data_IF_413427214098
#
_entry.id   IF_413427214098
#
_cell.length_a   1.000
_cell.length_b   1.000
_cell.length_c   1.000
_cell.angle_alpha   90.00
_cell.angle_beta   90.00
_cell.angle_gamma   90.00
#
_symmetry.space_group_name_H-M   'P 1'
#
loop_
_entity.id
_entity.type
_entity.pdbx_description
1 polymer ?
#
# COMPACT_ATOMS: atom_id res chain seq x y z
N UNK A 1 -18.20 2.23 -10.28
CA UNK A 1 -18.14 2.08 -11.54
C UNK A 1 -17.25 2.32 -12.28
N UNK A 2 -16.31 3.04 -12.20
CA UNK A 2 -15.16 3.34 -12.92
C UNK A 2 -13.90 2.61 -12.19
N UNK A 3 -13.98 2.72 -11.07
CA UNK A 3 -12.76 1.77 -10.55
C UNK A 3 -12.70 0.70 -11.00
N UNK A 4 -13.81 -0.10 -11.20
CA UNK A 4 -13.69 -1.83 -11.16
C UNK A 4 -13.75 -1.74 -13.08
N UNK A 5 -13.60 -1.06 -14.16
CA UNK A 5 -13.25 -1.15 -15.19
C UNK A 5 -12.14 -1.00 -15.39
N UNK A 6 -11.13 -0.23 -14.39
CA UNK A 6 -9.88 0.09 -14.39
C UNK A 6 -9.72 -0.83 -14.35
N UNK A 7 -9.94 -1.73 -13.04
CA UNK A 7 -8.75 -3.01 -12.71
C UNK A 7 -9.69 -4.06 -13.66
N UNK A 8 -10.66 -4.33 -14.48
CA UNK A 8 -10.56 -5.24 -15.31
C UNK A 8 -9.42 -4.70 -16.37
N UNK A 9 -9.17 -3.39 -17.42
CA UNK A 9 -8.76 -3.27 -18.14
C UNK A 9 -6.82 -3.37 -17.62
N UNK A 10 -6.92 -3.04 -16.36
CA UNK A 10 -5.42 -3.28 -16.00
C UNK A 10 -5.37 -4.55 -15.52
N UNK A 11 -5.90 -5.68 -15.12
CA UNK A 11 -6.23 -6.91 -14.82
C UNK A 11 -5.87 -7.69 -16.33
N UNK A 12 -6.40 -7.50 -17.31
CA UNK A 12 -6.65 -7.83 -18.49
C UNK A 12 -4.46 -7.42 -18.93
N UNK A 13 -4.10 -5.99 -18.85
CA UNK A 13 -2.90 -6.10 -19.17
C UNK A 13 -1.66 -6.51 -18.36
N UNK A 14 -1.99 -6.72 -17.27
CA UNK A 14 -1.46 -8.04 -16.06
C UNK A 14 -1.27 -9.10 -16.58
N UNK A 15 -2.66 -9.78 -17.01
CA UNK A 15 -2.55 -11.35 -17.36
C UNK A 15 -1.83 -11.43 -18.76
N UNK A 16 -1.96 -10.25 -19.49
CA UNK A 16 -1.36 -10.37 -20.68
C UNK A 16 -0.10 -10.15 -20.75
N UNK A 17 0.62 -9.54 -20.02
CA UNK A 17 2.26 -9.38 -19.44
C UNK A 17 3.05 -9.58 -18.74
N UNK A 18 2.37 -9.89 -17.42
CA UNK A 18 2.70 -10.04 -16.49
C UNK A 18 2.19 -12.07 -15.77
N UNK A 19 2.54 -12.94 -15.34
CA UNK A 19 2.37 -14.10 -15.08
C UNK A 19 2.14 -13.85 -13.40
N UNK A 20 0.88 -12.92 -13.02
CA UNK A 20 0.80 -12.58 -11.82
C UNK A 20 -0.11 -13.37 -10.71
N UNK A 21 1.02 -13.76 -9.67
CA UNK A 21 0.32 -14.78 -8.73
C UNK A 21 0.26 -13.72 -7.36
N UNK A 22 -0.42 -13.96 -6.60
CA UNK A 22 -1.32 -13.38 -4.92
C UNK A 22 -1.17 -14.19 -4.24
N UNK A 23 -0.70 -14.07 -2.92
CA UNK A 23 -0.56 -15.17 -1.78
C UNK A 23 -1.13 -14.40 -0.81
N UNK A 24 -1.89 -14.95 0.57
CA UNK A 24 -2.48 -14.83 1.84
C UNK A 24 -3.76 -13.59 1.18
N UNK A 25 -4.21 -13.27 0.37
CA UNK A 25 -5.15 -12.37 0.07
C UNK A 25 -6.24 -12.40 0.94
N UNK A 26 -6.51 -13.88 1.49
CA UNK A 26 -7.73 -13.83 2.67
C UNK A 26 -7.42 -13.36 4.06
N UNK A 27 -5.81 -12.58 4.31
CA UNK A 27 -5.28 -11.99 5.49
C UNK A 27 -5.81 -10.71 6.02
N UNK A 28 -6.53 -10.11 4.43
CA UNK A 28 -6.88 -8.89 4.08
C UNK A 28 -8.44 -8.41 4.88
N UNK A 29 -8.66 -7.72 5.96
CA UNK A 29 -9.84 -8.03 6.63
C UNK A 29 -11.00 -7.27 5.64
N UNK A 30 -11.85 -7.77 5.80
CA UNK A 30 -13.05 -7.85 4.59
C UNK A 30 -13.90 -6.83 5.20
N UNK A 31 -13.68 -6.35 6.41
CA UNK A 31 -14.72 -4.87 6.24
C UNK A 31 -13.28 -4.14 7.14
N UNK A 32 -14.02 -2.74 7.65
CA UNK A 32 -12.90 -1.76 8.20
C UNK A 32 -11.79 -1.26 7.75
N UNK A 33 -11.19 -0.48 8.42
CA UNK A 33 -10.30 0.61 7.75
C UNK A 33 -9.07 -0.27 7.83
N UNK A 34 -8.28 -0.70 6.79
CA UNK A 34 -6.91 -0.86 6.23
C UNK A 34 -5.97 -0.57 5.93
N UNK A 35 -5.02 -0.30 5.66
CA UNK A 35 -3.99 -0.19 5.65
C UNK A 35 -2.90 -1.12 5.06
N UNK A 36 -2.62 -1.32 3.62
CA UNK A 36 -1.51 -2.22 3.55
C UNK A 36 -0.08 -1.53 3.08
N UNK A 37 0.83 -2.07 3.42
CA UNK A 37 1.84 -1.50 3.80
C UNK A 37 3.00 -2.20 2.79
N UNK A 38 3.72 -1.84 1.65
CA UNK A 38 4.58 -2.67 1.04
C UNK A 38 6.05 -1.68 0.68
N UNK A 39 6.64 -2.55 -0.07
CA UNK A 39 8.08 -2.15 -0.79
C UNK A 39 7.45 -1.86 -1.87
N UNK A 40 8.33 -0.60 -2.70
CA UNK A 40 8.23 0.49 -3.11
C UNK A 40 9.32 0.31 -5.00
N UNK A 41 9.33 0.01 -5.52
CA UNK A 41 10.33 -0.15 -6.38
C UNK A 41 9.63 -0.03 -8.25
N UNK A 42 8.72 0.13 -8.09
CA UNK A 42 7.90 0.53 -9.76
C UNK A 42 6.88 1.16 -9.89
N UNK A 43 6.81 2.59 -10.57
CA UNK A 43 5.16 3.02 -10.69
C UNK A 43 4.20 1.87 -10.98
N UNK A 44 4.40 0.63 -11.33
CA UNK A 44 3.61 -0.32 -11.29
C UNK A 44 3.04 -0.78 -9.93
N UNK A 45 3.80 -0.57 -9.04
CA UNK A 45 3.65 -1.11 -7.59
C UNK A 45 2.29 -1.22 -7.00
N UNK A 46 1.15 0.32 -7.18
CA UNK A 46 -0.04 0.77 -6.52
C UNK A 46 -1.00 0.14 -7.58
N UNK A 47 -0.62 -0.80 -8.85
CA UNK A 47 -1.66 -1.81 -9.55
C UNK A 47 -1.34 -2.96 -9.14
N UNK A 48 0.01 -3.63 -9.05
CA UNK A 48 -0.06 -4.47 -9.13
C UNK A 48 -0.20 -5.51 -7.58
N UNK A 49 0.05 -4.44 -6.12
CA UNK A 49 -0.86 -4.31 -4.82
C UNK A 49 -2.29 -4.42 -4.59
N UNK A 50 -2.71 -3.60 -5.74
CA UNK A 50 -4.43 -3.19 -5.48
C UNK A 50 -5.22 -4.44 -6.57
N UNK A 51 -4.69 -5.18 -7.37
CA UNK A 51 -5.38 -5.48 -8.53
C UNK A 51 -5.46 -7.28 -8.15
N UNK A 52 -5.09 -7.48 -6.86
CA UNK A 52 -5.84 -9.34 -6.21
C UNK A 52 -6.63 -8.53 -5.02
N UNK A 53 -6.72 -7.71 -4.60
CA UNK A 53 -7.22 -7.19 -3.21
C UNK A 53 -8.41 -7.35 -4.01
N UNK A 54 -9.90 -7.72 -2.83
CA UNK A 54 -11.63 -7.48 -3.41
C UNK A 54 -12.16 -6.52 -2.86
N UNK A 55 -11.14 -5.45 -2.37
CA UNK A 55 -11.70 -3.93 -1.63
C UNK A 55 -11.09 -2.91 -2.76
N UNK A 56 -11.73 -1.69 -2.85
CA UNK A 56 -11.14 -0.52 -3.29
C UNK A 56 -10.08 -0.18 -2.69
N UNK A 57 -9.07 0.17 -2.79
CA UNK A 57 -7.64 0.23 -2.78
C UNK A 57 -7.14 1.97 -2.86
N UNK A 58 -6.92 2.81 -2.14
CA UNK A 58 -6.80 4.17 -2.32
C UNK A 58 -5.28 4.51 -2.04
N UNK A 59 -4.75 5.29 -2.71
CA UNK A 59 -2.65 5.81 -2.87
C UNK A 59 -2.81 7.01 -2.62
N UNK A 60 -1.80 7.50 -2.02
CA UNK A 60 -1.25 8.96 -2.20
C UNK A 60 -0.06 8.74 -3.62
N UNK A 61 -0.53 10.10 -4.34
CA UNK A 61 0.12 10.20 -5.74
C UNK A 61 0.00 11.72 -5.69
N UNK A 62 1.21 11.92 -6.29
CA UNK A 62 1.61 13.40 -6.91
C UNK A 62 0.87 14.51 -7.21
N UNK A 63 0.51 15.60 -6.35
CA UNK A 63 -0.37 16.28 -6.94
C UNK A 63 -0.07 17.17 -8.37
N UNK A 64 0.91 16.79 -8.55
CA UNK A 64 1.13 17.17 -10.27
C UNK A 64 0.69 16.26 -11.25
N UNK A 65 1.01 15.15 -11.11
CA UNK A 65 -0.10 14.15 -11.86
C UNK A 65 -1.51 14.37 -11.67
N UNK A 66 -2.20 14.93 -10.75
CA UNK A 66 -3.53 15.37 -11.36
C UNK A 66 -3.50 16.50 -11.92
N UNK A 67 -2.41 17.33 -12.33
CA UNK A 67 -2.46 18.65 -13.65
C UNK A 67 -2.58 17.86 -15.21
N UNK A 68 -2.28 16.43 -15.25
CA UNK A 68 -2.05 15.69 -16.15
C UNK A 68 -3.35 15.27 -16.73
N UNK A 69 -4.18 16.23 -18.32
CA UNK A 69 -5.50 16.09 -18.41
C UNK A 69 -5.79 14.55 -18.88
N UNK A 70 -4.82 13.73 -19.38
CA UNK A 70 -5.27 12.21 -19.83
C UNK A 70 -4.94 11.49 -18.27
N UNK A 71 -3.73 11.57 -17.59
CA UNK A 71 -3.48 11.05 -16.37
C UNK A 71 -4.44 11.24 -15.04
N UNK A 72 -4.74 12.50 -15.03
CA UNK A 72 -5.51 12.58 -14.00
C UNK A 72 -7.28 12.06 -13.51
N UNK A 73 -8.07 12.00 -14.54
CA UNK A 73 -9.45 11.09 -14.79
C UNK A 73 -8.60 9.75 -13.98
N UNK A 74 -7.98 8.99 -14.75
CA UNK A 74 -7.22 7.78 -14.83
C UNK A 74 -6.87 7.54 -13.58
N UNK A 75 -5.87 8.30 -12.43
CA UNK A 75 -5.71 7.93 -11.51
C UNK A 75 -6.85 8.30 -10.28
N UNK A 76 -7.39 9.24 -10.49
CA UNK A 76 -8.75 9.28 -9.75
C UNK A 76 -9.87 8.14 -9.92
N UNK A 77 -9.74 7.68 -10.69
CA UNK A 77 -11.04 6.97 -10.85
C UNK A 77 -10.55 5.32 -10.58
N UNK A 78 -8.94 5.45 -10.06
CA UNK A 78 -8.18 4.45 -9.82
C UNK A 78 -7.88 4.76 -7.67
N UNK A 79 -8.89 5.38 -7.50
CA UNK A 79 -8.53 5.90 -5.93
C UNK A 79 -7.41 6.72 -5.55
N UNK A 80 -6.61 7.21 -6.74
CA UNK A 80 -5.87 7.99 -5.94
C UNK A 80 -6.37 9.46 -5.32
N UNK A 81 -5.78 9.95 -4.70
CA UNK A 81 -6.15 11.27 -4.12
C UNK A 81 -4.36 11.86 -3.64
N UNK A 82 -4.41 13.57 -4.33
CA UNK A 82 -3.00 14.11 -4.60
C UNK A 82 -2.65 14.26 -2.51
N UNK A 83 -0.81 14.31 -3.06
CA UNK A 83 -0.01 14.77 -2.02
C UNK A 83 0.78 15.67 -2.63
N UNK A 84 1.06 16.61 -1.77
CA UNK A 84 2.38 17.37 -1.98
C UNK A 84 3.85 16.96 -1.80
N UNK A 85 4.54 16.79 -2.35
CA UNK A 85 6.37 16.50 -2.35
C UNK A 85 6.59 16.93 -0.90
N UNK A 86 7.21 16.54 -0.51
CA UNK A 86 8.01 17.05 1.02
C UNK A 86 7.87 16.27 2.00
N UNK A 87 7.72 16.62 3.09
CA UNK A 87 7.41 16.12 3.93
C UNK A 87 5.84 15.80 4.04
N UNK A 88 5.32 14.52 4.84
CA UNK A 88 3.50 14.82 4.84
C UNK A 88 3.25 15.61 5.26
N UNK A 89 2.71 16.34 4.60
CA UNK A 89 1.63 17.32 5.80
C UNK A 89 0.54 17.06 6.51
N UNK A 90 0.29 18.04 7.58
CA UNK A 90 -1.08 17.77 8.32
C UNK A 90 -1.84 17.75 8.13
N UNK A 91 -2.30 18.30 6.84
CA UNK A 91 -3.19 17.90 5.65
C UNK A 91 -3.17 16.66 5.17
N UNK A 92 -2.24 16.00 4.69
CA UNK A 92 -1.95 14.95 3.83
C UNK A 92 -2.75 13.40 4.91
N UNK A 93 -2.06 14.05 6.20
CA UNK A 93 -2.54 12.69 7.09
C UNK A 93 -3.79 13.04 7.30
N UNK A 94 -4.59 13.34 7.71
CA UNK A 94 -6.03 14.17 7.84
C UNK A 94 -6.82 13.54 6.73
N UNK A 95 -6.41 14.23 5.46
CA UNK A 95 -7.19 12.92 4.56
C UNK A 95 -7.33 11.89 4.54
N UNK A 96 -5.77 11.06 4.72
CA UNK A 96 -5.94 9.54 4.69
C UNK A 96 -6.65 9.00 6.06
N UNK A 97 -6.62 9.67 7.46
CA UNK A 97 -7.37 9.23 8.49
C UNK A 97 -8.72 9.37 7.83
N UNK A 98 -9.29 10.39 7.68
CA UNK A 98 -10.94 10.54 7.62
C UNK A 98 -10.98 9.91 6.34
N UNK A 99 -10.58 9.52 5.13
CA UNK A 99 -10.55 8.26 3.93
C UNK A 99 -10.82 6.61 4.69
N UNK A 100 -9.57 6.49 5.82
CA UNK A 100 -10.12 4.94 6.42
C UNK A 100 -10.79 5.07 7.67
N UNK A 101 -11.27 6.09 8.35
CA UNK A 101 -12.60 6.13 9.00
C UNK A 101 -13.88 5.80 8.30
N UNK A 102 -13.89 6.22 6.93
CA UNK A 102 -14.95 5.66 6.17
C UNK A 102 -15.14 4.10 5.93
N UNK A 103 -13.73 3.03 6.41
CA UNK A 103 -14.20 2.12 6.10
C UNK A 103 -13.03 1.60 5.11
N UNK A 104 -12.45 2.59 4.46
CA UNK A 104 -12.03 2.16 3.06
C UNK A 104 -9.94 1.64 3.58
N UNK A 105 -9.30 1.12 2.71
CA UNK A 105 -8.40 0.57 2.26
C UNK A 105 -7.50 1.09 1.66
N UNK A 106 -6.28 1.54 2.32
CA UNK A 106 -5.48 2.14 1.57
C UNK A 106 -3.82 1.72 1.53
N UNK A 107 -3.27 1.92 -0.17
CA UNK A 107 -1.84 1.68 -0.15
C UNK A 107 -0.93 2.18 -0.03
N UNK A 108 0.21 2.14 1.10
CA UNK A 108 1.06 3.02 1.71
C UNK A 108 2.56 2.39 1.41
N UNK A 109 3.12 3.08 0.91
CA UNK A 109 4.78 2.68 0.51
C UNK A 109 5.76 3.27 2.00
N UNK A 110 6.12 2.50 2.47
CA UNK A 110 6.79 3.47 3.92
C UNK A 110 8.34 3.82 3.65
N UNK A 111 9.01 3.68 2.53
CA UNK A 111 10.00 4.05 2.31
C UNK A 111 9.53 5.37 1.14
N UNK A 112 8.39 5.90 0.82
CA UNK A 112 8.39 6.90 0.49
C UNK A 112 9.10 7.23 -0.76
N UNK A 113 9.79 6.93 -1.12
CA UNK A 113 10.44 6.40 -2.68
C UNK A 113 10.38 5.42 -3.50
N UNK A 114 10.90 5.45 -4.69
CA UNK A 114 11.09 4.12 -5.03
C UNK A 114 12.49 3.97 -5.48
N UNK A 115 12.51 2.67 -4.73
CA UNK A 115 14.50 2.05 -4.28
C UNK A 115 14.16 0.26 -5.19
N UNK A 116 15.77 0.20 -5.24
CA UNK A 116 15.60 -1.40 -6.10
C UNK A 116 15.55 -2.49 -4.76
N UNK A 117 16.17 -1.66 -4.05
CA UNK A 117 16.40 -2.70 -2.38
C UNK A 117 15.74 -2.08 -1.67
N UNK A 118 14.99 -2.85 -0.40
CA UNK A 118 14.27 -1.97 0.55
C UNK A 118 15.18 -1.12 1.06
N UNK A 119 14.32 -0.27 1.58
CA UNK A 119 15.68 1.23 2.23
C UNK A 119 14.90 1.27 3.44
N UNK A 120 15.42 2.73 3.86
CA UNK A 120 14.56 3.14 5.49
C UNK A 120 13.24 3.64 5.47
N UNK A 121 12.25 3.54 6.22
CA UNK A 121 11.05 3.79 6.49
C UNK A 121 10.77 4.72 7.07
N UNK A 122 9.37 5.80 6.70
CA UNK A 122 8.82 6.24 7.57
C UNK A 122 7.53 6.44 8.47
N UNK A 123 8.18 7.08 9.54
CA UNK A 123 6.48 7.04 10.45
C UNK A 123 5.47 6.99 10.84
N UNK A 124 5.41 7.57 8.86
CA UNK A 124 3.52 7.85 8.33
C UNK A 124 2.63 7.02 8.44
N UNK A 125 3.19 5.82 7.93
CA UNK A 125 2.01 4.81 7.95
C UNK A 125 1.49 4.49 9.65
N UNK A 126 2.14 4.34 9.96
CA UNK A 126 2.26 3.94 11.28
C UNK A 126 1.36 5.06 12.05
N UNK A 127 1.70 6.26 12.09
CA UNK A 127 1.27 7.25 12.36
C UNK A 127 -0.28 7.32 12.12
N UNK A 128 -0.71 7.30 10.76
CA UNK A 128 -2.34 6.97 9.98
C UNK A 128 -2.23 5.97 10.78
N UNK A 129 -2.13 4.76 10.84
CA UNK A 129 -2.54 3.99 11.57
C UNK A 129 -3.27 4.08 12.53
N UNK A 130 -2.35 4.20 13.44
CA UNK A 130 -3.02 4.26 15.23
C UNK A 130 -4.33 6.09 15.27
N UNK A 131 -4.20 7.04 14.10
CA UNK A 131 -5.00 8.04 14.79
C UNK A 131 -6.47 7.75 13.75
N UNK A 132 -6.05 6.68 13.10
CA UNK A 132 -7.33 5.82 12.33
C UNK A 132 -8.11 4.74 12.82
N UNK A 133 -7.58 3.98 13.59
CA UNK A 133 -8.28 2.54 14.28
C UNK A 133 -7.48 1.31 12.79
N UNK A 134 -6.93 1.82 11.97
CA UNK A 134 -6.50 1.18 10.54
C UNK A 134 -5.63 -0.42 11.27
N UNK A 135 -6.39 -1.48 10.80
CA UNK A 135 -5.45 -2.51 10.87
C UNK A 135 -4.31 -2.48 9.92
N UNK A 136 -2.83 -2.83 9.67
CA UNK A 136 -1.94 -3.05 9.36
C UNK A 136 -1.63 -4.24 8.68
N UNK A 137 -1.88 -4.38 7.47
CA UNK A 137 -1.53 -5.67 6.62
C UNK A 137 0.01 -5.08 5.62
N UNK A 138 0.98 -5.80 6.34
CA UNK A 138 2.30 -5.90 5.61
C UNK A 138 2.50 -6.54 4.32
N UNK A 139 2.82 -6.04 3.02
CA UNK A 139 2.94 -6.90 1.66
C UNK A 139 4.10 -6.83 1.16
N UNK A 140 4.75 -7.63 0.34
CA UNK A 140 5.52 -8.10 -0.44
C UNK A 140 5.96 -7.89 -1.72
N UNK A 141 5.91 -6.71 -3.25
CA UNK A 141 6.16 -7.19 -4.27
C UNK A 141 7.29 -7.53 -4.44
N UNK A 142 6.89 -9.02 -5.44
CA UNK A 142 8.15 -10.18 -5.46
C UNK A 142 8.83 -10.17 -7.24
N UNK A 143 9.45 -10.01 -8.14
CA UNK A 143 9.95 -10.34 -9.17
C UNK A 143 10.27 -8.70 -10.12
N UNK A 144 10.30 -8.97 -11.28
CA UNK A 144 10.45 -7.28 -11.94
C UNK A 144 9.39 -7.23 -12.63
N UNK A 145 9.31 -5.92 -13.59
CA UNK A 145 8.14 -5.54 -14.64
C UNK A 145 8.91 -5.98 -16.06
N UNK A 146 9.21 -7.11 -16.06
CA UNK A 146 9.47 -7.55 -17.98
C UNK A 146 8.75 -8.04 -18.77
N UNK A 147 8.13 -8.04 -19.47
CA UNK A 147 7.36 -8.72 -20.01
C UNK A 147 7.63 -10.49 -19.92
N UNK A 148 6.22 -10.93 -19.68
CA UNK A 148 6.01 -12.88 -19.67
C UNK A 148 6.96 -13.16 -18.17
N UNK A 149 6.95 -12.54 -17.22
CA UNK A 149 7.76 -12.36 -16.36
C UNK A 149 6.94 -13.07 -15.00
N UNK A 150 7.15 -13.60 -13.45
CA UNK A 150 5.95 -13.48 -12.69
C UNK A 150 6.65 -12.43 -11.92
N UNK A 151 5.68 -12.08 -11.31
CA UNK A 151 5.24 -11.07 -10.45
C UNK A 151 4.22 -11.59 -9.30
N UNK A 152 4.52 -11.40 -7.98
CA UNK A 152 3.87 -12.09 -6.88
C UNK A 152 4.16 -11.01 -5.98
N UNK A 153 2.27 -11.09 -5.65
CA UNK A 153 1.90 -9.77 -4.55
C UNK A 153 1.59 -10.89 -3.21
N UNK A 154 1.99 -11.20 -2.22
CA UNK A 154 2.20 -11.49 -0.98
C UNK A 154 1.28 -10.81 0.48
N UNK A 155 0.64 -10.92 1.00
CA UNK A 155 0.17 -10.22 2.15
C UNK A 155 -0.10 -11.10 2.94
N UNK A 156 0.72 -10.68 4.33
CA UNK A 156 1.23 -10.45 5.64
C UNK A 156 -0.18 -10.85 6.94
N UNK A 157 -0.27 -11.32 7.83
CA UNK A 157 -1.66 -11.19 8.86
C UNK A 157 -1.44 -9.91 9.13
N UNK A 158 -2.33 -9.05 9.38
CA UNK A 158 -2.55 -7.57 10.22
C UNK A 158 -1.62 -7.71 11.50
N UNK A 159 -0.74 -6.55 11.71
CA UNK A 159 0.39 -6.30 12.43
C UNK A 159 -0.32 -5.34 14.15
N UNK A 160 -0.54 -6.29 14.93
CA UNK A 160 -1.13 -5.61 16.12
C UNK A 160 -0.22 -4.46 16.36
N UNK A 161 -0.59 -3.45 16.39
CA UNK A 161 0.20 -2.34 16.90
C UNK A 161 -0.95 -1.48 18.29
N UNK A 162 -1.63 -2.34 18.97
CA UNK A 162 -2.29 -1.89 20.22
C UNK A 162 -1.34 -1.00 21.21
N UNK A 163 -0.42 -2.06 21.97
CA UNK A 163 0.92 -1.50 22.48
C UNK A 163 1.41 -0.03 22.63
N UNK A 164 1.43 -0.05 21.28
CA UNK A 164 2.82 0.66 20.45
C UNK A 164 1.41 2.33 20.23
N UNK A 165 0.38 1.97 20.13
CA UNK A 165 -0.30 3.06 19.83
C UNK A 165 -0.91 3.65 21.46
N UNK A 166 -1.14 2.54 22.96
CA UNK A 166 -1.12 2.84 23.96
C UNK A 166 -0.16 3.36 24.61
N UNK A 167 1.68 3.51 24.28
CA UNK A 167 2.22 3.95 24.63
C UNK A 167 2.65 5.65 23.98
N UNK A 168 2.73 5.76 22.37
CA UNK A 168 2.24 7.03 22.22
C UNK A 168 3.40 8.00 21.87
N UNK A 169 4.70 6.76 22.14
CA UNK A 169 5.83 8.01 22.02
C UNK A 169 6.28 7.82 20.64
N UNK A 170 7.23 8.43 20.31
CA UNK A 170 7.62 8.58 18.77
C UNK A 170 8.76 7.42 19.16
N UNK A 171 9.32 6.87 19.50
CA UNK A 171 10.46 5.09 19.97
C UNK A 171 9.32 4.24 19.43
N UNK A 172 7.93 3.90 19.87
CA UNK A 172 7.19 3.38 20.12
C UNK A 172 6.53 2.99 18.44
N UNK A 173 6.59 4.62 17.64
CA UNK A 173 6.23 4.22 16.84
C UNK A 173 7.63 3.99 15.64
N UNK A 174 8.61 4.05 15.76
CA UNK A 174 9.52 3.39 15.19
C UNK A 174 9.93 2.28 15.24
N UNK A 175 9.67 1.80 16.34
CA UNK A 175 9.82 0.28 16.82
C UNK A 175 8.51 -0.64 15.64
N UNK A 176 7.14 -0.09 16.10
CA UNK A 176 5.75 -0.77 15.06
C UNK A 176 6.58 -0.03 13.26
N UNK A 177 7.35 0.77 13.20
CA UNK A 177 7.48 1.16 11.62
C UNK A 177 8.65 -0.25 11.19
N UNK A 178 9.39 -0.17 12.37
CA UNK A 178 10.63 -1.23 11.94
C UNK A 178 9.76 -3.07 12.23
N UNK A 179 8.86 -3.02 12.84
CA UNK A 179 8.36 -4.81 12.94
C UNK A 179 7.36 -4.83 11.82
N UNK A 180 6.44 -3.88 11.24
CA UNK A 180 5.89 -3.59 9.74
C UNK A 180 7.30 -4.22 8.41
N UNK A 181 8.44 -3.53 8.81
CA UNK A 181 9.08 -3.49 7.47
C UNK A 181 10.16 -5.19 8.12
N UNK A 182 10.06 -5.59 8.69
CA UNK A 182 10.70 -6.84 8.80
C UNK A 182 9.78 -8.36 8.45
N UNK A 183 8.27 -7.45 8.85
CA UNK A 183 7.71 -8.40 8.25
C UNK A 183 7.65 -8.79 6.95
N UNK A 184 7.84 -7.36 5.84
CA UNK A 184 7.64 -7.34 4.54
C UNK A 184 9.03 -7.67 4.18
N UNK A 185 10.35 -7.23 4.74
CA UNK A 185 11.53 -8.54 4.49
C UNK A 185 11.85 -9.91 4.58
N UNK A 186 10.80 -10.62 5.52
CA UNK A 186 10.46 -11.63 5.55
C UNK A 186 9.65 -12.42 4.50
N UNK A 187 8.75 -11.54 4.08
CA UNK A 187 8.13 -11.94 2.91
C UNK A 187 8.29 -11.94 1.34
N UNK A 188 9.55 -11.08 1.78
CA UNK A 188 10.59 -10.37 0.23
C UNK A 188 11.78 -11.97 0.12
N UNK A 189 12.05 -12.38 1.07
CA UNK A 189 13.29 -13.23 1.44
C UNK A 189 12.31 -15.11 1.02
N UNK A 190 11.14 -15.16 1.25
CA UNK A 190 10.65 -16.18 1.65
C UNK A 190 9.69 -16.78 0.35
N UNK A 191 9.30 -15.52 0.05
CA UNK A 191 7.61 -15.32 -0.47
C UNK A 191 6.90 -15.98 0.28
N UNK A 192 6.53 -16.20 1.26
CA UNK A 192 5.67 -16.52 1.97
C UNK A 192 4.96 -15.63 3.00
N UNK A 193 3.46 -15.33 2.79
CA UNK A 193 2.75 -14.42 4.12
C UNK A 193 3.78 -14.84 5.15
N UNK A 194 3.54 -13.11 5.85
CA UNK A 194 4.42 -13.21 7.41
C UNK A 194 3.11 -13.86 8.38
N UNK A 195 3.59 -14.26 9.25
CA UNK A 195 2.23 -14.73 10.80
C UNK A 195 2.26 -13.15 11.57
#
# INVERSE_FOLDING_TARGET
MLYSIGRVIVGFLYWLLFRMEARGVSNIPAEGPVIICSNHKSMLDPFTLALKVPREMHFMAKAELFRVPIVAPLIRALGAFPVKRGAISKETIRTAVDLLRQGKVMGIFPEGTRNATLGPAKRGAVTIAMRSGAAVVPAALIGNYKPFRKMIAVYGKPVDLTSYAAEGTAEAQEKATELIMSKIRYMLETGQPSE
#
